data_IF_301192336293
#
_entry.id   IF_301192336293
#
_cell.length_a   1.000
_cell.length_b   1.000
_cell.length_c   1.000
_cell.angle_alpha   90.00
_cell.angle_beta   90.00
_cell.angle_gamma   90.00
#
_symmetry.space_group_name_H-M   'P 1'
#
loop_
_entity.id
_entity.type
_entity.pdbx_description
1 polymer ?
#
# COMPACT_ATOMS: atom_id res chain seq x y z
N UNK A 1 14.94 17.22 5.61
CA UNK A 1 16.15 16.53 5.19
C UNK A 1 15.89 14.91 5.95
N UNK A 2 16.29 14.12 5.17
CA UNK A 2 16.09 12.67 5.14
C UNK A 2 16.84 12.09 7.07
N UNK A 3 16.05 11.53 7.09
CA UNK A 3 16.78 10.71 8.84
C UNK A 3 18.18 10.23 8.62
N UNK A 4 19.37 10.65 9.73
CA UNK A 4 20.65 9.55 9.51
C UNK A 4 20.12 7.95 8.97
N UNK A 5 19.56 7.15 9.88
CA UNK A 5 19.17 6.13 9.59
C UNK A 5 18.39 5.48 8.23
N UNK A 6 17.78 6.86 7.37
CA UNK A 6 17.21 6.44 6.00
C UNK A 6 18.31 6.86 5.43
N UNK A 7 19.63 7.26 5.30
CA UNK A 7 20.35 7.67 4.48
C UNK A 7 20.93 6.47 4.05
N UNK A 8 20.68 6.49 2.67
CA UNK A 8 21.01 5.47 1.49
C UNK A 8 22.70 5.61 1.88
N UNK A 9 23.71 4.68 2.62
CA UNK A 9 25.05 5.57 2.61
C UNK A 9 25.92 4.39 2.27
N UNK A 10 25.06 2.67 2.42
CA UNK A 10 25.74 1.48 1.80
C UNK A 10 25.63 0.71 1.02
N UNK A 11 26.48 0.31 0.42
CA UNK A 11 26.78 -0.09 -0.84
C UNK A 11 26.55 -2.11 -1.53
N UNK A 12 26.26 -2.88 -1.43
CA UNK A 12 26.51 -4.33 -1.78
C UNK A 12 25.85 -4.76 -2.96
N UNK A 13 26.84 -5.39 -3.65
CA UNK A 13 27.16 -5.71 -4.96
C UNK A 13 26.72 -7.09 -5.19
N UNK A 14 25.34 -7.27 -5.76
CA UNK A 14 25.24 -8.81 -6.18
C UNK A 14 25.12 -9.54 -7.57
N UNK A 15 25.49 -10.83 -7.94
CA UNK A 15 25.90 -11.20 -9.34
C UNK A 15 23.93 -11.89 -9.59
N UNK A 16 23.72 -11.74 -10.88
CA UNK A 16 22.15 -11.86 -11.72
C UNK A 16 22.65 -12.91 -12.76
N UNK A 17 21.61 -13.22 -13.00
CA UNK A 17 21.10 -14.06 -14.20
C UNK A 17 20.69 -13.06 -15.55
N UNK A 18 21.00 -13.31 -16.74
CA UNK A 18 20.19 -11.89 -17.63
C UNK A 18 18.72 -11.86 -17.34
N UNK A 19 18.45 -13.30 -17.11
CA UNK A 19 16.84 -13.38 -17.04
C UNK A 19 16.03 -12.68 -15.37
N UNK A 20 16.76 -12.97 -14.49
CA UNK A 20 16.90 -12.49 -13.22
C UNK A 20 16.60 -10.71 -13.42
N UNK A 21 17.34 -10.57 -14.15
CA UNK A 21 17.22 -8.57 -14.50
C UNK A 21 16.48 -8.27 -14.87
N UNK A 22 15.86 -9.40 -16.32
CA UNK A 22 14.75 -8.58 -17.36
C UNK A 22 13.16 -9.05 -16.56
N UNK A 23 13.10 -9.63 -15.29
CA UNK A 23 12.05 -10.37 -14.86
C UNK A 23 12.28 -9.03 -13.80
N UNK A 24 13.04 -8.45 -13.01
CA UNK A 24 12.93 -7.72 -12.34
C UNK A 24 12.80 -6.23 -12.54
N UNK A 25 13.29 -5.63 -13.84
CA UNK A 25 13.18 -4.36 -14.29
C UNK A 25 11.25 -4.60 -15.47
N UNK A 26 10.87 -5.44 -15.44
CA UNK A 26 9.56 -5.28 -15.89
C UNK A 26 8.58 -5.21 -15.13
N UNK A 27 8.68 -6.11 -13.66
CA UNK A 27 8.11 -5.86 -12.56
C UNK A 27 8.51 -4.63 -11.58
N UNK A 28 9.76 -3.56 -12.05
CA UNK A 28 9.64 -2.58 -11.25
C UNK A 28 9.19 -1.56 -12.06
N UNK A 29 9.27 -1.85 -13.43
CA UNK A 29 8.53 -0.67 -14.44
C UNK A 29 7.04 -0.56 -14.02
N UNK A 30 5.93 -1.97 -13.89
CA UNK A 30 4.65 -1.80 -13.64
C UNK A 30 4.82 -0.95 -12.31
N UNK A 31 5.37 -0.54 -11.29
CA UNK A 31 5.21 -0.54 -9.91
C UNK A 31 5.99 0.94 -9.89
N UNK A 32 6.34 1.73 -11.35
CA UNK A 32 6.87 3.06 -11.25
C UNK A 32 8.12 3.08 -10.47
N UNK A 33 9.26 2.16 -9.90
CA UNK A 33 10.19 1.96 -9.55
C UNK A 33 11.33 1.42 -9.99
N UNK A 34 12.95 2.14 -9.78
CA UNK A 34 13.77 1.83 -10.01
C UNK A 34 14.32 0.25 -10.05
N UNK A 35 14.91 -0.44 -10.30
CA UNK A 35 15.42 -1.66 -10.38
C UNK A 35 16.08 -2.05 -8.70
N UNK A 36 16.60 -1.28 -8.14
CA UNK A 36 17.39 -1.57 -6.85
C UNK A 36 16.52 -0.71 -6.11
N UNK A 37 15.44 0.24 -5.93
CA UNK A 37 14.55 0.49 -5.11
C UNK A 37 13.24 -0.74 -5.01
N UNK A 38 12.99 -1.44 -6.01
CA UNK A 38 12.04 -2.47 -6.16
C UNK A 38 12.31 -3.69 -5.51
N UNK A 39 13.80 -3.97 -5.65
CA UNK A 39 14.66 -5.22 -4.86
C UNK A 39 14.65 -4.75 -3.37
N UNK A 40 14.67 -3.88 -2.74
CA UNK A 40 15.27 -3.69 -1.49
C UNK A 40 13.90 -3.35 -0.89
N UNK A 41 12.35 -2.58 -1.62
CA UNK A 41 10.92 -3.10 -1.13
C UNK A 41 10.56 -4.42 -1.56
N UNK A 42 10.82 -4.89 -1.95
CA UNK A 42 10.64 -6.62 -1.73
C UNK A 42 11.47 -7.37 -0.82
N UNK A 43 12.62 -6.65 -0.11
CA UNK A 43 13.41 -7.61 0.49
C UNK A 43 12.82 -7.32 1.92
N UNK A 44 12.61 -5.42 2.05
CA UNK A 44 12.43 -5.12 3.14
C UNK A 44 11.18 -5.28 4.06
N UNK A 45 10.00 -5.11 2.74
CA UNK A 45 8.08 -5.23 3.26
C UNK A 45 7.92 -6.38 2.24
N UNK A 46 8.86 -7.76 2.43
CA UNK A 46 8.59 -8.99 2.39
C UNK A 46 7.29 -9.71 1.98
N UNK A 47 6.89 -9.11 0.38
CA UNK A 47 5.85 -9.83 -0.09
C UNK A 47 4.47 -9.40 0.58
N UNK A 48 4.56 -8.29 1.75
CA UNK A 48 3.24 -7.24 1.66
C UNK A 48 2.65 -6.71 -0.09
N UNK A 49 1.55 -7.63 0.18
CA UNK A 49 1.04 -6.93 -1.20
C UNK A 49 0.43 -5.56 -1.44
N UNK A 50 0.32 -5.57 -0.05
CA UNK A 50 0.05 -3.71 0.49
C UNK A 50 1.43 -3.07 0.77
N UNK A 51 1.58 -1.97 -0.49
CA UNK A 51 2.63 -1.20 -0.44
C UNK A 51 1.77 -0.13 0.84
N UNK A 52 3.28 0.65 0.95
CA UNK A 52 2.59 1.63 2.58
C UNK A 52 1.58 3.21 2.06
N UNK A 53 1.90 3.05 0.10
CA UNK A 53 1.34 3.86 -0.11
C UNK A 53 -0.61 3.35 -0.27
N UNK A 54 -0.35 2.42 -0.28
CA UNK A 54 -1.97 1.45 0.10
C UNK A 54 -2.43 1.39 0.86
N UNK A 55 -1.55 0.82 1.48
CA UNK A 55 -2.37 0.87 3.31
C UNK A 55 -2.44 2.87 3.81
N UNK A 56 -1.78 3.61 3.31
CA UNK A 56 -2.31 4.86 3.47
C UNK A 56 -4.40 4.92 2.92
N UNK A 57 -4.14 4.98 1.54
CA UNK A 57 -5.54 5.10 1.08
C UNK A 57 -6.65 4.33 1.41
N UNK A 58 -6.18 2.56 1.97
CA UNK A 58 -7.20 2.14 2.59
C UNK A 58 -8.34 2.99 3.57
N UNK A 59 -7.22 2.98 4.74
CA UNK A 59 -7.12 3.93 5.50
C UNK A 59 -7.85 5.27 5.83
N UNK A 60 -7.92 6.28 4.95
CA UNK A 60 -8.25 7.26 4.05
C UNK A 60 -9.95 6.70 3.91
N UNK A 61 -10.46 5.81 3.16
CA UNK A 61 -11.39 5.31 2.83
C UNK A 61 -12.24 4.75 3.93
N UNK A 62 -11.48 3.91 5.06
CA UNK A 62 -12.32 3.56 6.08
C UNK A 62 -12.94 4.41 7.07
N UNK A 63 -11.89 6.04 7.05
CA UNK A 63 -12.30 6.88 8.38
C UNK A 63 -13.38 7.52 7.56
N UNK A 64 -13.69 7.20 6.12
CA UNK A 64 -14.50 8.58 5.37
C UNK A 64 -15.83 7.52 5.74
N UNK A 65 -15.56 6.00 5.29
CA UNK A 65 -17.29 5.27 5.51
C UNK A 65 -17.52 5.52 7.16
N UNK A 66 -16.23 5.84 8.04
CA UNK A 66 -16.92 5.70 9.47
C UNK A 66 -17.45 6.95 9.85
N UNK A 67 -16.68 8.24 9.16
CA UNK A 67 -17.62 9.70 8.93
C UNK A 67 -18.56 9.57 8.60
N UNK A 68 -19.17 8.89 7.74
CA UNK A 68 -20.47 8.68 6.92
C UNK A 68 -21.79 8.04 7.88
N UNK A 69 -21.41 6.66 8.81
CA UNK A 69 -21.73 5.57 9.14
C UNK A 69 -22.20 6.67 11.01
N UNK A 70 -21.30 7.14 11.54
CA UNK A 70 -21.84 7.99 12.53
C UNK A 70 -22.30 9.46 12.13
N UNK A 71 -22.05 9.95 11.16
CA UNK A 71 -22.87 10.83 10.58
C UNK A 71 -24.67 10.40 10.87
N UNK A 72 -25.04 9.00 10.27
CA UNK A 72 -26.04 8.96 9.84
C UNK A 72 -26.92 9.22 11.31
N UNK A 73 -28.06 9.36 11.59
CA UNK A 73 -29.07 9.47 12.19
C UNK A 73 -29.83 8.60 12.99
N UNK A 74 -29.58 7.86 14.06
CA UNK A 74 -30.81 6.41 13.91
C UNK A 74 -32.06 6.48 13.67
N UNK A 75 -32.78 7.57 13.71
CA UNK A 75 -33.89 8.01 13.67
C UNK A 75 -34.26 8.48 12.28
N UNK A 76 -33.97 8.47 11.16
CA UNK A 76 -33.99 8.57 9.56
C UNK A 76 -34.17 7.31 9.36
N UNK A 77 -34.13 6.05 9.35
CA UNK A 77 -34.44 5.22 9.00
C UNK A 77 -35.61 3.92 9.62
N UNK A 78 -36.48 3.88 8.68
CA UNK A 78 -37.58 3.26 9.53
C UNK A 78 -37.41 1.62 9.31
N UNK A 79 -37.28 0.96 10.20
CA UNK A 79 -36.92 -0.18 10.15
C UNK A 79 -37.85 -1.07 9.16
N UNK A 80 -37.63 -2.36 8.79
CA UNK A 80 -37.74 -3.24 7.66
C UNK A 80 -39.60 -3.73 8.41
N UNK A 81 -39.45 -3.96 9.59
CA UNK A 81 -40.34 -4.59 10.33
C UNK A 81 -41.29 -3.16 10.82
N UNK A 82 -40.86 -2.20 10.62
CA UNK A 82 -41.90 -1.35 10.73
C UNK A 82 -42.86 -0.56 9.60
N UNK A 83 -42.46 -0.82 8.16
CA UNK A 83 -42.86 -1.10 6.84
C UNK A 83 -44.24 -1.84 6.99
N UNK A 84 -44.21 -3.17 8.06
CA UNK A 84 -45.59 -4.31 7.52
C UNK A 84 -46.41 -4.14 8.28
N UNK A 85 -47.30 -3.04 8.72
CA UNK A 85 -48.34 -2.25 9.04
C UNK A 85 -49.30 -2.05 7.70
#
# INVERSE_FOLDING_TARGET
MRSKREKKSITKSIKLSPLQVQQIEEKAKEKNLTFSSYMVDCAVHGNNSITPQMAVRMQELVNMVLEIADSIDGTEYIRKEELRQ
#
